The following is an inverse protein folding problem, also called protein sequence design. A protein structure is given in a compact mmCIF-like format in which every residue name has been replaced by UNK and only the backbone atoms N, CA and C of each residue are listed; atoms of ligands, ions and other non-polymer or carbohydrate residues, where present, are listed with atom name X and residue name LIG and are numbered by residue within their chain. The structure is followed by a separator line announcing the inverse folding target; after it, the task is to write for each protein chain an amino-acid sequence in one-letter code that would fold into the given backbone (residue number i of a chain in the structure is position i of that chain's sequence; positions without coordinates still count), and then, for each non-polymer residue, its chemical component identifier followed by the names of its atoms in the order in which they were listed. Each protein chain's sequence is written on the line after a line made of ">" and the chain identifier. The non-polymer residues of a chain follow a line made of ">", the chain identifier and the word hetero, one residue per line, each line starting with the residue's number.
data_IF_352182817456
#
_entry.id   IF_352182817456
#
_cell.length_a   1.000
_cell.length_b   1.000
_cell.length_c   1.000
_cell.angle_alpha   90.00
_cell.angle_beta   90.00
_cell.angle_gamma   90.00
#
_symmetry.space_group_name_H-M   'P 1'
#
loop_
_entity.id
_entity.type
_entity.pdbx_description
1 polymer ?
#
# COMPACT_ATOMS: atom_id res chain seq x y z
N UNK A 1 10.18 -16.20 3.55
CA UNK A 1 9.84 -16.06 2.12
C UNK A 1 10.67 -17.54 1.70
N UNK A 2 12.35 -17.23 1.94
CA UNK A 2 12.99 -19.05 1.60
C UNK A 2 12.23 -19.89 2.24
N UNK A 3 11.97 -20.10 3.50
CA UNK A 3 11.59 -21.49 3.95
C UNK A 3 10.23 -21.76 3.40
N UNK A 4 9.22 -20.62 2.93
CA UNK A 4 7.98 -20.86 2.16
C UNK A 4 8.12 -21.49 0.85
N UNK A 5 9.29 -21.31 0.22
CA UNK A 5 9.70 -21.22 -1.14
C UNK A 5 10.04 -23.05 -1.39
N UNK A 6 11.47 -23.34 -0.33
CA UNK A 6 11.60 -24.64 -0.36
C UNK A 6 10.95 -25.44 0.91
N UNK A 7 9.45 -25.19 1.05
CA UNK A 7 8.40 -26.42 1.88
C UNK A 7 9.05 -27.15 3.19
N UNK A 8 9.96 -25.86 3.72
CA UNK A 8 10.18 -26.30 5.37
C UNK A 8 9.33 -25.20 5.93
N UNK A 9 8.14 -25.47 5.78
CA UNK A 9 6.98 -24.54 6.84
C UNK A 9 5.77 -25.49 6.14
N UNK A 10 4.64 -25.44 6.98
CA UNK A 10 3.28 -25.82 6.81
C UNK A 10 2.44 -24.60 5.94
N UNK A 11 3.12 -24.22 4.77
CA UNK A 11 2.07 -23.25 4.86
C UNK A 11 2.75 -23.37 2.65
N UNK A 12 1.15 -24.05 2.43
CA UNK A 12 0.97 -23.75 0.83
C UNK A 12 1.48 -22.92 0.20
N UNK A 13 2.63 -22.49 -0.42
CA UNK A 13 3.26 -21.64 -1.12
C UNK A 13 1.95 -20.74 -2.07
N UNK A 14 1.14 -21.72 -2.87
CA UNK A 14 0.42 -21.70 -4.28
C UNK A 14 -0.79 -20.89 -3.71
N UNK A 15 -1.26 -20.89 -2.22
CA UNK A 15 -2.32 -20.19 -1.93
C UNK A 15 -1.75 -18.38 -1.78
N UNK A 16 -0.78 -18.39 -1.50
CA UNK A 16 -0.40 -16.98 -0.88
C UNK A 16 0.71 -16.32 -2.00
N UNK A 17 1.48 -16.87 -3.12
CA UNK A 17 2.23 -16.68 -3.67
C UNK A 17 1.69 -16.82 -5.23
N UNK A 18 2.03 -16.25 -5.91
CA UNK A 18 1.57 -16.04 -7.35
C UNK A 18 3.04 -16.19 -8.11
N UNK A 19 3.39 -16.91 -8.77
CA UNK A 19 4.56 -16.74 -9.75
C UNK A 19 4.41 -15.86 -10.59
N UNK A 20 5.68 -15.04 -10.94
CA UNK A 20 5.81 -14.35 -11.87
C UNK A 20 5.51 -14.64 -13.37
N UNK A 21 4.97 -13.47 -14.09
CA UNK A 21 4.85 -13.78 -15.54
C UNK A 21 6.02 -13.96 -16.63
N UNK A 22 6.23 -15.35 -16.97
CA UNK A 22 7.75 -15.41 -17.84
C UNK A 22 8.29 -14.64 -18.69
N UNK A 23 7.20 -13.69 -19.12
CA UNK A 23 7.05 -13.58 -20.51
C UNK A 23 7.54 -12.14 -20.80
N UNK A 24 7.88 -11.56 -19.74
CA UNK A 24 8.80 -9.93 -19.78
C UNK A 24 10.25 -10.47 -19.63
N UNK A 25 11.06 -9.66 -20.36
CA UNK A 25 12.22 -10.47 -20.43
C UNK A 25 13.47 -9.66 -19.44
N UNK A 26 12.76 -9.76 -18.27
CA UNK A 26 13.39 -9.56 -17.34
C UNK A 26 13.43 -9.84 -15.79
N UNK A 27 12.68 -11.14 -16.44
CA UNK A 27 12.09 -12.37 -15.10
C UNK A 27 12.68 -13.41 -15.13
N UNK A 28 13.26 -13.33 -13.95
CA UNK A 28 14.11 -14.72 -13.20
C UNK A 28 12.54 -15.71 -12.75
N UNK A 29 12.96 -16.84 -12.95
CA UNK A 29 11.62 -18.02 -12.89
C UNK A 29 11.53 -17.76 -11.12
N UNK A 30 12.27 -17.28 -10.23
CA UNK A 30 12.54 -17.19 -8.64
C UNK A 30 11.28 -16.20 -8.25
N UNK A 31 11.00 -15.06 -9.27
CA UNK A 31 9.87 -14.00 -9.26
C UNK A 31 8.38 -13.99 -8.45
N UNK A 32 7.93 -13.61 -7.81
CA UNK A 32 6.77 -13.87 -7.70
C UNK A 32 6.02 -12.36 -7.89
N UNK A 33 5.05 -12.71 -8.27
CA UNK A 33 4.26 -11.35 -8.61
C UNK A 33 4.20 -10.16 -7.75
N UNK A 34 3.98 -8.95 -7.73
CA UNK A 34 4.01 -7.69 -6.77
C UNK A 34 2.45 -7.60 -6.74
N UNK A 35 2.34 -7.84 -5.63
CA UNK A 35 0.90 -7.58 -4.73
C UNK A 35 0.68 -6.16 -4.73
N UNK A 36 -0.03 -5.76 -5.45
CA UNK A 36 -0.47 -3.76 -5.35
C UNK A 36 -1.52 -3.66 -4.77
N UNK A 37 -1.58 -2.29 -3.70
CA UNK A 37 -2.75 -2.19 -3.02
C UNK A 37 -2.74 -0.67 -2.67
N UNK A 38 -3.46 0.15 -2.45
CA UNK A 38 -3.76 1.68 -2.71
C UNK A 38 -3.66 1.46 -0.65
N UNK A 39 -4.20 0.28 0.26
CA UNK A 39 -4.07 0.43 1.22
C UNK A 39 -2.83 0.41 2.17
N UNK A 40 -2.53 0.91 2.87
CA UNK A 40 -1.60 1.01 3.67
C UNK A 40 -0.93 0.10 4.28
N UNK A 41 -2.66 -0.36 5.60
CA UNK A 41 -2.51 -2.09 6.11
C UNK A 41 -1.92 -2.85 5.49
N UNK A 42 -2.83 -3.12 4.09
CA UNK A 42 -2.00 -4.30 3.45
C UNK A 42 -0.81 -4.20 2.32
N UNK A 43 -0.69 -2.87 2.50
CA UNK A 43 0.76 -2.35 1.85
C UNK A 43 2.33 -3.04 2.73
N UNK A 44 2.15 -2.58 3.86
CA UNK A 44 2.92 -2.89 4.72
C UNK A 44 2.63 -3.80 6.03
N UNK A 45 1.77 -4.89 5.46
CA UNK A 45 2.15 -6.17 5.94
C UNK A 45 3.24 -6.82 5.18
N UNK A 46 3.23 -8.20 5.79
CA UNK A 46 4.71 -9.18 5.68
C UNK A 46 4.64 -9.46 3.94
N UNK A 47 3.80 -9.82 3.25
CA UNK A 47 3.89 -10.65 2.24
C UNK A 47 3.98 -9.38 0.93
N UNK A 48 3.52 -8.34 0.96
CA UNK A 48 3.88 -7.24 -0.10
C UNK A 48 4.92 -6.75 -0.13
N UNK A 49 5.53 -6.28 1.35
CA UNK A 49 6.88 -6.20 1.56
C UNK A 49 7.87 -7.02 1.49
N UNK A 50 7.68 -8.20 1.90
CA UNK A 50 8.87 -9.46 1.78
C UNK A 50 8.66 -9.88 0.36
N UNK A 51 7.37 -10.19 -0.68
CA UNK A 51 7.95 -10.34 -1.94
C UNK A 51 8.54 -9.24 -2.83
N UNK A 52 8.31 -7.70 -2.72
CA UNK A 52 9.50 -6.36 -3.15
C UNK A 52 10.60 -6.71 -2.80
N UNK A 53 11.29 -7.44 -1.57
CA UNK A 53 12.30 -7.22 -1.19
C UNK A 53 12.68 -8.61 -1.87
N UNK A 54 12.16 -9.81 -1.82
CA UNK A 54 12.43 -11.28 -2.51
C UNK A 54 12.46 -11.15 -4.07
N UNK A 55 12.27 -10.06 -4.26
CA UNK A 55 12.23 -9.88 -5.93
C UNK A 55 14.01 -9.28 -6.36
N UNK A 56 14.13 -8.32 -5.64
CA UNK A 56 15.15 -7.41 -5.45
C UNK A 56 16.28 -8.50 -5.10
N UNK A 57 16.56 -9.68 -5.05
CA UNK A 57 17.52 -10.74 -4.71
C UNK A 57 18.25 -10.84 -5.98
N UNK A 58 19.43 -11.16 -5.90
CA UNK A 58 20.41 -11.26 -7.08
C UNK A 58 20.16 -13.20 -7.47
N UNK A 59 20.46 -13.73 -8.32
CA UNK A 59 20.21 -14.67 -8.98
C UNK A 59 21.26 -15.74 -7.81
N UNK A 60 22.45 -15.54 -7.60
CA UNK A 60 23.36 -16.12 -6.91
C UNK A 60 22.98 -16.45 -5.74
N UNK A 61 21.71 -15.87 -4.89
CA UNK A 61 21.22 -16.17 -3.66
C UNK A 61 20.23 -16.79 -3.60
N UNK A 62 19.50 -17.07 -4.67
CA UNK A 62 18.45 -17.43 -4.88
C UNK A 62 18.61 -19.49 -4.86
N UNK A 63 19.72 -19.30 -5.61
CA UNK A 63 20.36 -20.95 -6.09
C UNK A 63 20.87 -21.58 -4.10
N UNK A 64 21.20 -20.96 -3.07
CA UNK A 64 21.67 -21.27 -2.14
C UNK A 64 20.39 -22.27 -1.50
N UNK A 65 20.89 -23.82 -1.30
CA UNK A 65 20.50 -24.67 -0.93
C UNK A 65 20.60 -24.81 0.61
N UNK A 66 21.34 -24.21 1.67
CA UNK A 66 20.93 -24.00 2.78
C UNK A 66 20.45 -22.68 3.42
N UNK A 67 19.81 -22.61 4.07
CA UNK A 67 19.14 -21.63 5.24
C UNK A 67 20.36 -20.62 5.90
N UNK A 68 21.25 -21.77 6.17
CA UNK A 68 22.50 -20.53 6.78
C UNK A 68 23.25 -19.76 5.94
N UNK A 69 23.56 -20.47 4.79
CA UNK A 69 24.30 -19.77 3.79
C UNK A 69 22.69 -18.49 2.97
N UNK A 70 22.21 -18.76 2.62
CA UNK A 70 21.06 -17.95 2.64
C UNK A 70 20.81 -16.51 3.75
N UNK A 71 20.56 -16.50 4.83
CA UNK A 71 21.05 -15.64 6.01
C UNK A 71 22.72 -15.14 5.62
N UNK A 72 23.38 -15.95 5.65
CA UNK A 72 24.36 -14.91 5.10
C UNK A 72 24.66 -14.39 3.88
N UNK A 73 24.38 -14.19 2.84
CA UNK A 73 24.13 -13.92 1.73
C UNK A 73 23.13 -12.95 1.81
N UNK A 74 22.42 -12.60 2.70
CA UNK A 74 21.54 -11.13 3.16
C UNK A 74 22.09 -10.52 3.84
N UNK A 75 23.10 -10.74 4.65
CA UNK A 75 23.81 -9.64 5.28
C UNK A 75 24.63 -8.71 4.68
N UNK A 76 25.43 -9.61 3.64
CA UNK A 76 26.41 -9.05 2.74
C UNK A 76 25.62 -8.28 1.63
N UNK A 77 24.25 -8.36 1.18
CA UNK A 77 23.45 -7.62 0.67
C UNK A 77 22.98 -6.25 1.47
N UNK A 78 22.99 -5.07 1.11
CA UNK A 78 22.48 -3.92 1.68
C UNK A 78 21.18 -4.00 1.00
N UNK A 79 20.23 -4.64 2.04
CA UNK A 79 18.48 -4.69 1.77
C UNK A 79 18.32 -3.11 2.64
N UNK A 80 18.92 -1.85 1.94
CA UNK A 80 18.23 -0.75 2.32
C UNK A 80 16.28 -1.22 2.81
N UNK A 81 16.65 -1.49 3.80
CA UNK A 81 15.22 -1.60 4.97
C UNK A 81 14.84 -0.22 4.98
N UNK A 82 13.80 0.24 4.25
CA UNK A 82 13.32 1.61 4.94
C UNK A 82 12.82 1.02 6.35
N UNK A 83 13.45 1.72 7.27
CA UNK A 83 12.53 1.12 8.65
C UNK A 83 10.89 0.72 8.22
N UNK A 84 10.09 0.09 8.98
CA UNK A 84 8.93 0.07 9.09
C UNK A 84 7.90 1.15 9.95
N UNK A 85 8.11 1.82 8.87
CA UNK A 85 7.14 3.71 9.49
C UNK A 85 5.64 2.57 9.57
N UNK A 86 6.02 2.79 10.56
CA UNK A 86 4.16 2.55 10.92
C UNK A 86 3.45 3.32 10.25
N UNK A 87 2.63 3.67 9.60
CA UNK A 87 1.48 4.43 9.14
C UNK A 87 1.14 5.35 10.59
N UNK A 88 1.68 6.94 10.70
CA UNK A 88 1.58 7.45 11.63
C UNK A 88 0.28 7.28 11.70
N UNK A 89 -1.30 7.25 12.31
CA UNK A 89 -2.27 7.41 12.94
C UNK A 89 -2.39 9.29 12.87
N UNK A 90 -2.08 10.11 11.71
CA UNK A 90 -2.61 10.61 11.59
C UNK A 90 -4.00 11.59 12.38
N UNK A 91 -4.28 11.82 13.02
CA UNK A 91 -5.67 11.91 13.50
C UNK A 91 -6.38 13.49 12.51
N UNK A 92 -7.81 12.91 12.05
CA UNK A 92 -8.46 13.97 10.99
C UNK A 92 -8.11 15.02 11.34
N UNK A 93 -7.31 16.13 10.20
CA UNK A 93 -7.24 17.04 10.86
C UNK A 93 -9.12 17.89 10.84
N UNK A 94 -9.20 19.11 11.65
CA UNK A 94 -10.33 19.27 11.46
C UNK A 94 -10.67 19.89 10.15
N UNK A 95 -11.84 19.42 9.75
CA UNK A 95 -12.05 19.81 8.21
C UNK A 95 -12.80 21.06 7.98
N UNK A 96 -12.06 21.89 7.46
CA UNK A 96 -12.87 23.60 7.43
C UNK A 96 -14.42 23.67 7.13
N UNK A 97 -15.27 23.37 8.51
CA UNK A 97 -16.68 23.80 7.99
C UNK A 97 -16.57 25.08 7.29
N UNK A 98 -16.87 25.08 5.44
CA UNK A 98 -17.39 26.11 5.06
C UNK A 98 -18.29 26.10 5.14
N UNK A 99 -18.90 27.31 5.13
CA UNK A 99 -20.09 27.42 5.74
C UNK A 99 -20.89 27.66 4.19
N UNK A 100 -21.78 26.78 3.85
CA UNK A 100 -23.00 26.72 2.69
C UNK A 100 -22.94 28.28 2.66
N UNK A 101 -22.82 29.01 1.43
CA UNK A 101 -23.45 30.23 0.92
C UNK A 101 -25.05 30.17 1.06
N UNK A 102 -25.68 31.08 2.26
CA UNK A 102 -27.01 31.43 2.07
C UNK A 102 -28.08 32.09 1.10
N UNK A 103 -28.97 31.07 0.82
CA UNK A 103 -29.57 31.51 -0.44
C UNK A 103 -30.07 33.21 -0.18
N UNK A 104 -29.88 34.12 -0.84
CA UNK A 104 -30.44 35.49 -0.73
C UNK A 104 -31.60 35.29 -0.93
N UNK A 105 -32.67 35.46 -0.23
CA UNK A 105 -34.48 35.49 -0.90
C UNK A 105 -34.53 37.21 -1.66
N UNK A 106 -35.55 37.03 -2.09
CA UNK A 106 -35.36 38.39 -3.15
C UNK A 106 -36.31 38.65 -2.19
N UNK A 107 -36.17 40.85 -1.89
CA UNK A 107 -36.48 41.26 -0.86
C UNK A 107 -37.98 41.76 -2.05
N UNK A 108 -39.06 41.21 -1.37
CA UNK A 108 -40.69 41.22 -1.77
C UNK A 108 -40.91 42.71 -1.21
N UNK A 109 -40.71 44.00 -2.01
CA UNK A 109 -41.09 45.40 -1.90
C UNK A 109 -42.90 45.33 -1.30
N UNK A 110 -42.88 45.10 0.14
CA UNK A 110 -43.98 45.39 0.40
C UNK A 110 -44.28 47.20 0.24
N UNK A 111 -45.28 47.08 -0.96
CA UNK A 111 -46.07 48.38 -1.36
C UNK A 111 -47.00 49.05 -0.27
N UNK A 112 -46.09 50.79 0.15
CA UNK A 112 -47.06 51.14 0.92
C UNK A 112 -47.55 52.39 0.11
N UNK A 113 -48.88 51.31 0.26
CA UNK A 113 -50.41 52.62 -0.60
C UNK A 113 -50.62 53.81 0.33
N UNK A 114 -51.07 54.47 0.62
CA UNK A 114 -51.47 55.56 1.15
C UNK A 114 -52.68 55.94 0.89
N UNK A 115 -53.77 55.50 2.76
CA UNK A 115 -54.82 56.43 2.57
C UNK A 115 -54.88 57.87 3.28
N UNK A 116 -55.78 58.79 3.26
CA UNK A 116 -55.94 59.87 3.14
C UNK A 116 -57.28 59.68 4.39
N UNK A 117 -57.27 60.82 5.68
CA UNK A 117 -58.06 60.78 6.55
C UNK A 117 -59.13 61.80 5.73
N UNK A 118 -60.11 61.43 6.48
CA UNK A 118 -61.29 62.85 6.53
C UNK A 118 -60.96 63.80 7.23
#
# INVERSE_FOLDING_TARGET
>A
MYKITNNLLDINPNQYLMPGHSQTRSNHPHKYRQISTSHNYYKYSFFPQTIAQWNRLPSNVFTLNSLDAFKGALQDINLTTAPFRHPQCTPPHPVPTTPLPHPTLPIIDFYFSPSTPP
#
